data_IF_455558835094
#
_entry.id   IF_455558835094
#
_cell.length_a   1.000
_cell.length_b   1.000
_cell.length_c   1.000
_cell.angle_alpha   90.00
_cell.angle_beta   90.00
_cell.angle_gamma   90.00
#
_symmetry.space_group_name_H-M   'P 1'
#
loop_
_entity.id
_entity.type
_entity.pdbx_description
1 polymer ?
#
# COMPACT_ATOMS: atom_id res chain seq x y z
N UNK A 1 2.03 29.25 -32.71
CA UNK A 1 1.50 28.22 -32.34
C UNK A 1 2.17 27.99 -31.07
N UNK A 2 3.61 28.19 -30.87
CA UNK A 2 4.19 27.72 -29.80
C UNK A 2 3.86 28.37 -28.36
N UNK A 3 3.64 29.82 -28.95
CA UNK A 3 2.84 30.32 -27.29
C UNK A 3 1.68 29.59 -26.91
N UNK A 4 0.74 28.78 -27.64
CA UNK A 4 -0.29 27.39 -27.31
C UNK A 4 0.11 26.56 -26.57
N UNK A 5 1.61 25.88 -26.57
CA UNK A 5 1.95 25.10 -25.71
C UNK A 5 2.31 25.43 -24.73
N UNK A 6 2.95 26.41 -24.30
CA UNK A 6 3.56 27.12 -23.08
C UNK A 6 2.51 27.73 -22.16
N UNK A 7 1.40 27.88 -22.46
CA UNK A 7 0.01 28.13 -21.51
C UNK A 7 -0.72 26.88 -21.22
N UNK A 8 -0.28 25.72 -21.89
CA UNK A 8 -0.68 24.15 -21.27
C UNK A 8 0.03 23.96 -20.35
N UNK A 9 1.73 23.85 -20.60
CA UNK A 9 2.05 23.77 -19.62
C UNK A 9 2.07 24.11 -17.92
N UNK A 10 2.25 25.67 -18.08
CA UNK A 10 1.82 25.96 -16.38
C UNK A 10 0.31 25.64 -15.85
N UNK A 11 -0.85 25.38 -16.18
CA UNK A 11 -1.84 24.73 -14.93
C UNK A 11 -1.33 23.36 -14.66
N UNK A 12 -0.48 22.84 -15.72
CA UNK A 12 -0.43 21.22 -15.66
C UNK A 12 0.83 20.88 -14.32
N UNK A 13 2.03 22.65 -14.33
CA UNK A 13 2.93 22.32 -13.05
C UNK A 13 2.03 22.67 -11.85
N UNK A 14 1.85 23.75 -11.83
CA UNK A 14 0.71 23.78 -10.46
C UNK A 14 -0.28 22.81 -9.91
N UNK A 15 -1.03 21.87 -10.78
CA UNK A 15 -1.82 20.89 -10.49
C UNK A 15 -0.87 19.70 -10.33
N UNK A 16 0.37 19.45 -10.45
CA UNK A 16 1.45 18.54 -10.19
C UNK A 16 1.85 18.85 -8.37
N UNK A 17 2.28 20.57 -8.27
CA UNK A 17 2.32 20.78 -7.20
C UNK A 17 1.45 20.54 -5.96
N UNK A 18 -0.21 20.72 -6.14
CA UNK A 18 -1.32 20.81 -5.64
C UNK A 18 -1.37 19.76 -5.08
N UNK A 19 -1.33 18.31 -6.08
CA UNK A 19 -1.77 17.24 -5.67
C UNK A 19 0.09 16.54 -4.40
N UNK A 20 1.49 17.10 -4.97
CA UNK A 20 1.73 16.67 -4.07
C UNK A 20 2.16 17.37 -2.59
N UNK A 21 1.11 18.16 -2.37
CA UNK A 21 1.41 19.18 -1.48
C UNK A 21 0.24 18.84 -0.41
N UNK A 22 -0.84 17.87 -1.30
CA UNK A 22 -2.33 17.15 -0.46
C UNK A 22 -1.44 16.24 -0.35
N UNK A 23 -0.90 15.07 -0.76
CA UNK A 23 -0.65 13.84 -0.51
C UNK A 23 0.45 13.57 0.76
N UNK A 24 1.09 14.69 0.70
CA UNK A 24 1.92 15.03 2.16
C UNK A 24 0.70 15.60 3.40
N UNK A 25 0.18 16.11 3.18
CA UNK A 25 -0.69 16.58 4.13
C UNK A 25 -1.54 15.76 4.57
N UNK A 26 -2.19 14.45 4.03
CA UNK A 26 -2.30 13.47 3.53
C UNK A 26 -1.86 12.72 4.37
N UNK A 27 -0.29 12.36 4.50
CA UNK A 27 0.21 11.52 5.08
C UNK A 27 0.53 11.77 6.62
N UNK A 28 0.44 13.03 6.90
CA UNK A 28 0.75 13.75 8.43
C UNK A 28 -0.78 13.43 9.43
N UNK A 29 -1.60 13.74 8.78
CA UNK A 29 -2.83 13.28 9.18
C UNK A 29 -2.85 12.34 9.41
N UNK A 30 -2.27 11.05 8.99
CA UNK A 30 -2.27 9.63 9.29
C UNK A 30 -1.87 8.97 10.53
N UNK A 31 -0.79 9.82 10.55
CA UNK A 31 0.11 9.47 11.43
C UNK A 31 -0.38 10.34 12.90
N UNK A 32 -0.80 11.19 12.92
CA UNK A 32 -1.06 12.04 14.43
C UNK A 32 -2.32 11.66 15.25
N UNK A 33 -3.17 10.77 14.32
CA UNK A 33 -4.95 10.12 15.41
C UNK A 33 -4.54 9.04 16.18
N UNK A 34 -3.24 8.11 15.74
CA UNK A 34 -3.06 6.86 15.97
C UNK A 34 -3.05 6.19 17.21
N UNK A 35 -2.24 7.69 17.80
CA UNK A 35 -1.42 7.31 19.26
C UNK A 35 -2.80 7.81 20.66
N UNK A 36 -3.77 7.00 20.74
CA UNK A 36 -4.66 7.62 21.77
C UNK A 36 -3.77 7.49 23.17
N UNK A 37 -3.95 8.69 24.03
CA UNK A 37 -3.39 9.15 25.27
C UNK A 37 -2.82 7.47 26.18
N UNK A 38 -3.69 6.84 25.93
CA UNK A 38 -3.53 5.71 26.69
C UNK A 38 -2.55 5.34 26.13
N UNK A 39 -1.43 5.26 26.71
CA UNK A 39 0.08 4.71 26.51
C UNK A 39 0.31 3.91 25.81
N UNK A 40 1.26 3.75 24.45
CA UNK A 40 1.16 2.71 23.92
C UNK A 40 2.83 1.89 24.64
N UNK A 41 2.76 2.52 25.75
CA UNK A 41 4.39 1.45 26.14
C UNK A 41 3.22 0.73 27.29
N UNK A 42 2.16 0.89 27.68
CA UNK A 42 1.70 0.21 28.61
C UNK A 42 0.98 -1.03 27.56
N UNK A 43 0.73 -0.75 26.32
CA UNK A 43 0.64 -2.46 25.69
C UNK A 43 1.59 -2.83 25.21
N UNK A 44 2.99 -2.74 24.63
CA UNK A 44 4.30 -3.15 24.61
C UNK A 44 4.87 -3.76 25.84
N UNK A 45 4.26 -3.70 27.17
CA UNK A 45 4.74 -4.37 28.18
C UNK A 45 4.18 -5.55 28.48
N UNK A 46 2.83 -5.90 27.87
CA UNK A 46 2.51 -7.17 27.59
C UNK A 46 2.92 -8.02 26.69
N UNK A 47 4.05 -8.86 27.11
CA UNK A 47 4.77 -10.35 26.15
C UNK A 47 3.37 -10.59 25.41
N UNK A 48 2.64 -11.50 25.98
CA UNK A 48 1.68 -12.22 25.16
C UNK A 48 0.94 -11.27 23.54
N UNK A 49 0.65 -9.56 24.36
CA UNK A 49 0.41 -9.15 23.02
C UNK A 49 1.26 -8.63 22.46
N UNK A 50 2.08 -8.33 22.75
CA UNK A 50 3.67 -7.87 21.68
C UNK A 50 4.05 -8.83 21.34
N UNK A 51 4.01 -10.29 21.14
CA UNK A 51 4.39 -11.58 20.37
C UNK A 51 3.41 -11.67 19.50
N UNK A 52 1.90 -11.34 19.60
CA UNK A 52 0.65 -11.68 18.44
C UNK A 52 0.74 -10.47 17.85
N UNK A 53 1.54 -9.34 17.59
CA UNK A 53 1.92 -8.57 17.01
C UNK A 53 2.67 -8.56 16.07
N UNK A 54 3.90 -9.02 16.80
CA UNK A 54 5.27 -9.18 15.68
C UNK A 54 5.06 -10.14 14.94
N UNK A 55 3.95 -11.31 15.53
CA UNK A 55 3.63 -12.49 14.23
C UNK A 55 2.96 -11.99 13.34
N UNK A 56 1.89 -11.09 13.44
CA UNK A 56 1.26 -10.54 12.75
C UNK A 56 1.97 -9.71 11.72
N UNK A 57 3.23 -8.60 12.34
CA UNK A 57 3.93 -8.24 11.14
C UNK A 57 4.93 -8.80 10.92
N UNK A 58 5.12 -10.10 11.09
CA UNK A 58 6.32 -11.32 10.67
C UNK A 58 5.53 -11.62 9.32
N UNK A 59 4.27 -11.93 8.99
CA UNK A 59 3.13 -12.78 8.41
C UNK A 59 3.14 -11.40 6.95
N UNK A 60 2.54 -10.06 7.50
CA UNK A 60 2.76 -8.84 6.58
C UNK A 60 4.18 -8.97 5.92
N UNK A 61 5.30 -8.93 6.44
CA UNK A 61 6.47 -8.73 5.74
C UNK A 61 6.74 -9.86 4.85
N UNK A 62 6.17 -11.40 5.31
CA UNK A 62 6.37 -12.26 4.15
C UNK A 62 5.31 -11.79 3.19
N UNK A 63 4.49 -11.70 3.37
CA UNK A 63 3.45 -11.40 2.13
C UNK A 63 4.02 -10.62 1.20
N UNK A 64 4.54 -9.27 1.73
CA UNK A 64 4.94 -8.47 1.23
C UNK A 64 6.02 -9.11 0.28
N UNK A 65 7.56 -9.71 0.73
CA UNK A 65 8.16 -10.21 0.30
C UNK A 65 7.78 -11.02 -0.83
N UNK A 66 7.17 -12.27 -0.49
CA UNK A 66 6.31 -12.87 -1.95
C UNK A 66 6.03 -12.08 -3.05
N UNK A 67 5.11 -10.71 -2.52
CA UNK A 67 4.52 -10.25 -3.69
C UNK A 67 5.18 -9.29 -4.52
N UNK A 68 6.59 -8.80 -4.13
CA UNK A 68 7.61 -7.93 -4.65
C UNK A 68 7.86 -8.24 -6.22
N UNK A 69 8.40 -9.64 -6.39
CA UNK A 69 9.02 -10.23 -7.06
C UNK A 69 8.01 -10.39 -8.12
N UNK A 70 6.90 -10.88 -8.13
CA UNK A 70 5.46 -11.15 -8.75
C UNK A 70 5.36 -9.67 -9.48
N UNK A 71 5.58 -8.45 -8.62
CA UNK A 71 4.73 -7.14 -9.38
C UNK A 71 6.19 -6.64 -10.08
N UNK A 72 7.07 -6.74 -10.26
CA UNK A 72 8.11 -6.37 -11.02
C UNK A 72 8.37 -7.48 -11.90
N UNK A 73 8.06 -8.35 -12.18
CA UNK A 73 7.57 -8.58 -13.31
C UNK A 73 6.76 -8.43 -13.87
N UNK A 74 5.37 -8.47 -13.17
CA UNK A 74 3.94 -7.67 -14.15
C UNK A 74 4.44 -6.07 -14.93
N UNK A 75 5.53 -5.44 -13.95
CA UNK A 75 6.06 -4.00 -14.75
C UNK A 75 6.76 -4.59 -15.89
N UNK A 76 8.13 -5.42 -15.36
CA UNK A 76 8.21 -5.56 -16.75
C UNK A 76 7.98 -6.16 -18.17
N UNK A 77 6.84 -6.81 -18.08
CA UNK A 77 5.69 -7.11 -18.93
C UNK A 77 5.01 -5.96 -19.06
N UNK A 78 4.35 -4.98 -18.55
CA UNK A 78 4.21 -3.41 -18.73
C UNK A 78 4.94 -2.62 -19.92
N UNK A 79 6.68 -3.19 -19.46
CA UNK A 79 7.56 -2.20 -20.19
C UNK A 79 7.82 -3.07 -21.76
N UNK A 80 7.53 -4.16 -21.59
CA UNK A 80 7.49 -5.25 -23.19
C UNK A 80 6.62 -4.61 -23.64
N UNK A 81 5.41 -4.72 -23.72
CA UNK A 81 4.12 -4.84 -24.12
C UNK A 81 3.23 -3.67 -24.29
N UNK A 82 3.62 -2.75 -23.32
CA UNK A 82 2.68 -1.29 -23.20
C UNK A 82 1.90 -1.45 -22.34
N UNK A 83 0.89 -0.29 -22.20
CA UNK A 83 0.15 -0.25 -20.90
C UNK A 83 -1.39 -0.81 -21.31
N UNK A 84 -1.63 -1.19 -22.44
CA UNK A 84 -2.79 -1.47 -22.58
C UNK A 84 -3.53 -3.17 -22.29
N UNK A 85 -4.43 -2.65 -21.60
CA UNK A 85 -4.41 -3.84 -20.50
C UNK A 85 -5.43 -5.37 -21.42
N UNK A 86 -5.65 -4.69 -22.55
CA UNK A 86 -6.66 -5.61 -23.03
C UNK A 86 -5.44 -6.82 -24.02
N UNK A 87 -4.38 -5.65 -24.23
CA UNK A 87 -2.85 -6.91 -25.02
C UNK A 87 -2.36 -7.70 -23.78
N UNK A 88 -2.23 -7.08 -22.62
CA UNK A 88 -1.54 -7.87 -21.57
C UNK A 88 -2.45 -8.72 -21.36
N UNK A 89 -4.00 -8.85 -21.12
CA UNK A 89 -4.66 -9.89 -20.87
C UNK A 89 -4.93 -11.05 -22.05
N UNK A 90 -3.91 -10.79 -22.45
CA UNK A 90 -3.56 -12.64 -23.74
C UNK A 90 -2.48 -12.60 -23.26
N UNK A 91 -1.63 -12.40 -22.48
CA UNK A 91 -0.51 -13.11 -21.96
C UNK A 91 -0.89 -13.87 -21.15
N UNK A 92 -0.88 -15.45 -20.96
CA UNK A 92 -0.64 -16.10 -20.10
C UNK A 92 -0.66 -15.61 -18.90
N UNK A 93 1.29 -15.37 -18.58
CA UNK A 93 1.73 -15.11 -17.57
C UNK A 93 1.53 -13.85 -16.74
N UNK A 94 1.35 -12.80 -17.62
CA UNK A 94 0.30 -11.64 -17.06
C UNK A 94 -0.87 -12.11 -15.70
N UNK A 95 -1.67 -12.71 -16.62
CA UNK A 95 -2.68 -13.00 -15.56
C UNK A 95 -2.94 -14.54 -15.00
N UNK A 96 -1.56 -14.91 -14.88
CA UNK A 96 -1.14 -15.73 -13.87
C UNK A 96 -0.62 -14.93 -12.87
N UNK A 97 0.21 -13.37 -12.70
CA UNK A 97 0.51 -12.73 -11.87
C UNK A 97 -0.11 -11.98 -12.06
N UNK A 98 -1.29 -11.84 -12.07
CA UNK A 98 -2.01 -10.95 -12.11
C UNK A 98 -2.98 -11.64 -10.66
N UNK A 99 -3.12 -13.28 -11.05
CA UNK A 99 -4.04 -13.64 -9.94
C UNK A 99 -3.36 -14.03 -8.55
N UNK A 100 -2.28 -14.26 -8.61
CA UNK A 100 -1.01 -14.62 -7.37
C UNK A 100 -1.10 -13.43 -6.85
N UNK A 101 -1.18 -12.13 -6.99
CA UNK A 101 -0.53 -10.56 -6.77
C UNK A 101 -2.04 -10.28 -5.95
N UNK A 102 -3.12 -10.67 -6.50
CA UNK A 102 -4.66 -10.33 -6.38
C UNK A 102 -4.81 -11.08 -4.84
N UNK A 103 -4.49 -12.33 -4.92
CA UNK A 103 -4.70 -13.37 -3.68
C UNK A 103 -3.88 -13.15 -2.71
N UNK A 104 -2.45 -12.40 -2.85
CA UNK A 104 -1.57 -11.98 -1.81
C UNK A 104 -2.20 -10.83 -1.52
N UNK A 105 -2.92 -9.56 -2.17
CA UNK A 105 -2.92 -8.56 -2.11
C UNK A 105 -4.71 -8.85 -0.69
N UNK A 106 -5.50 -9.62 -0.85
CA UNK A 106 -6.35 -10.06 -0.16
C UNK A 106 -5.85 -11.06 0.98
N UNK A 107 -5.16 -11.71 1.21
CA UNK A 107 -4.38 -12.30 2.40
C UNK A 107 -3.24 -11.23 3.39
N UNK A 108 -2.96 -9.77 2.70
CA UNK A 108 -2.64 -9.31 3.21
C UNK A 108 -3.77 -7.99 4.32
N UNK A 109 -4.38 -7.87 3.21
CA UNK A 109 -5.49 -6.99 4.31
C UNK A 109 -6.89 -8.12 4.92
N UNK A 110 -6.68 -8.97 4.97
CA UNK A 110 -7.19 -9.83 6.18
C UNK A 110 -6.66 -9.86 7.55
N UNK A 111 -5.20 -9.97 6.74
CA UNK A 111 -4.02 -10.91 7.85
C UNK A 111 -3.89 -9.14 8.45
N UNK A 112 -4.02 -7.69 7.95
CA UNK A 112 -3.96 -6.66 8.64
C UNK A 112 -5.46 -6.39 9.26
N UNK A 113 -6.22 -6.67 9.24
CA UNK A 113 -7.79 -6.95 9.52
C UNK A 113 -7.56 -7.82 10.93
N UNK A 114 -6.93 -9.05 10.61
CA UNK A 114 -6.99 -9.52 12.25
C UNK A 114 -5.96 -8.20 13.33
N UNK A 115 -4.55 -7.99 12.82
CA UNK A 115 -3.77 -7.02 13.52
C UNK A 115 -4.36 -6.29 13.80
N UNK A 116 -5.29 -5.33 13.49
CA UNK A 116 -6.42 -4.10 13.79
C UNK A 116 -7.47 -4.95 14.92
N UNK A 117 -7.70 -5.41 14.88
CA UNK A 117 -8.78 -6.71 15.88
C UNK A 117 -8.16 -6.77 16.88
N UNK A 118 -7.30 -7.34 16.98
CA UNK A 118 -6.26 -7.14 18.23
C UNK A 118 -6.18 -6.33 19.48
N UNK A 119 -5.38 -5.34 17.99
CA UNK A 119 -5.49 -3.46 19.07
C UNK A 119 -6.54 -3.04 19.37
N UNK A 120 -7.91 -3.65 18.68
CA UNK A 120 -8.51 -2.83 19.32
C UNK A 120 -9.50 -3.92 20.54
N UNK A 121 -9.77 -4.86 20.99
CA UNK A 121 -9.78 -5.81 21.69
C UNK A 121 -9.24 -5.39 22.83
N UNK A 122 -7.80 -5.26 22.51
CA UNK A 122 -6.52 -4.60 23.94
C UNK A 122 -7.37 -3.29 24.33
N UNK A 123 -7.45 -2.16 23.57
CA UNK A 123 -7.63 -0.81 23.83
C UNK A 123 -9.14 -1.02 24.48
N UNK A 124 -10.26 -1.71 23.77
CA UNK A 124 -11.17 -1.51 24.67
C UNK A 124 -11.77 -2.25 25.84
N UNK A 125 -10.59 -3.41 26.40
CA UNK A 125 -10.16 -3.86 27.87
C UNK A 125 -9.75 -2.38 28.79
#
# INVERSE_FOLDING_TARGET
>A
MIMRTRARLVPFALCAMGISLLFLAGCRKEKEPEIPASSPESYMRDPVFRKQLDEKRAELSAIVRERKPLVERMEALVREHGQDLAALQKIPEWNDLHKKVTALNAKYEETRARQLKIVRERISK
#
